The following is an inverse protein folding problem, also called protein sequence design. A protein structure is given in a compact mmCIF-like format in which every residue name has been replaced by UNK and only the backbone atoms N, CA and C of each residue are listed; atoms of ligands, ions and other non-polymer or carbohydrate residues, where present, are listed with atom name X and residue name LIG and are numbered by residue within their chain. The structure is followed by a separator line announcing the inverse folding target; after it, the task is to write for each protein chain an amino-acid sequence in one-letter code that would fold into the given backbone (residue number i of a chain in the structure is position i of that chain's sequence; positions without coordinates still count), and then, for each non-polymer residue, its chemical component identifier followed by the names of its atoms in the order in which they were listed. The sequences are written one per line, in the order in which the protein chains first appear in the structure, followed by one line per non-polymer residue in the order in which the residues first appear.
data_IF_846176956519
#
_entry.id   IF_846176956519
#
_cell.length_a   1.000
_cell.length_b   1.000
_cell.length_c   1.000
_cell.angle_alpha   90.00
_cell.angle_beta   90.00
_cell.angle_gamma   90.00
#
_symmetry.space_group_name_H-M   'P 1'
#
loop_
_entity.id
_entity.type
_entity.pdbx_description
1 polymer ?
#
# COMPACT_ATOMS: atom_id res chain seq x y z
N UNK A 1 -27.12 4.10 9.67
CA UNK A 1 -26.76 2.51 9.09
C UNK A 1 -26.02 2.16 8.25
N UNK A 2 -26.30 3.02 7.22
CA UNK A 2 -25.15 2.64 5.74
C UNK A 2 -24.12 3.01 6.36
N UNK A 3 -23.53 4.51 7.17
CA UNK A 3 -22.49 4.82 7.38
C UNK A 3 -21.26 3.71 8.34
N UNK A 4 -21.85 3.00 9.12
CA UNK A 4 -21.28 1.98 9.88
C UNK A 4 -20.77 1.02 8.64
N UNK A 5 -21.54 0.58 7.84
CA UNK A 5 -21.27 -0.40 6.57
C UNK A 5 -20.31 0.20 5.80
N UNK A 6 -19.85 1.28 5.62
CA UNK A 6 -18.85 1.53 5.10
C UNK A 6 -17.25 1.71 5.99
N UNK A 7 -17.51 2.02 7.20
CA UNK A 7 -16.67 2.21 8.30
C UNK A 7 -15.82 0.41 8.42
N UNK A 8 -16.78 -0.16 8.57
CA UNK A 8 -16.63 -1.71 8.23
C UNK A 8 -16.07 -2.04 7.57
N UNK A 9 -16.25 -1.82 6.25
CA UNK A 9 -15.25 -1.69 4.71
C UNK A 9 -14.09 -1.33 4.51
N UNK A 10 -13.74 0.04 5.22
CA UNK A 10 -12.80 0.65 5.43
C UNK A 10 -11.57 -0.24 6.49
N UNK A 11 -12.12 -0.70 7.58
CA UNK A 11 -11.55 -1.04 8.44
C UNK A 11 -11.18 -2.37 7.94
N UNK A 12 -12.00 -3.47 7.14
CA UNK A 12 -11.63 -4.72 6.29
C UNK A 12 -10.20 -4.34 5.47
N UNK A 13 -10.23 -3.15 5.20
CA UNK A 13 -9.48 -2.97 3.60
C UNK A 13 -8.37 -2.44 4.03
N UNK A 14 -8.47 -1.94 5.72
CA UNK A 14 -7.15 -1.28 5.79
C UNK A 14 -6.30 -2.91 7.11
N UNK A 15 -6.81 -3.38 7.30
CA UNK A 15 -6.51 -4.73 7.91
C UNK A 15 -5.65 -5.79 6.81
N UNK A 16 -6.19 -5.44 5.63
CA UNK A 16 -5.37 -6.39 4.43
C UNK A 16 -4.55 -5.10 3.83
N UNK A 17 -4.18 -3.87 4.07
CA UNK A 17 -2.91 -3.03 3.36
C UNK A 17 -2.23 -3.41 4.47
N UNK A 18 -2.63 -3.63 5.55
CA UNK A 18 -1.43 -3.39 6.74
C UNK A 18 -0.48 -5.12 6.24
N UNK A 19 -1.42 -6.03 6.39
CA UNK A 19 -0.79 -7.36 5.93
C UNK A 19 0.03 -7.41 4.59
N UNK A 20 -0.38 -6.52 3.74
CA UNK A 20 0.43 -6.44 2.29
C UNK A 20 1.43 -5.69 2.45
N UNK A 21 1.64 -4.66 3.18
CA UNK A 21 2.73 -3.52 3.42
C UNK A 21 3.44 -4.50 4.42
N UNK A 22 3.26 -5.67 5.57
CA UNK A 22 3.93 -6.18 5.90
C UNK A 22 4.63 -7.02 5.12
N UNK A 23 3.84 -7.85 4.33
CA UNK A 23 4.78 -8.71 3.24
C UNK A 23 5.42 -7.77 2.20
N UNK A 24 5.31 -6.59 2.05
CA UNK A 24 6.44 -5.88 1.29
C UNK A 24 7.40 -5.38 1.69
N UNK A 25 7.23 -5.57 2.96
CA UNK A 25 8.55 -4.80 3.71
C UNK A 25 9.71 -5.91 3.86
N UNK A 26 9.02 -7.21 4.41
CA UNK A 26 9.49 -8.57 4.24
C UNK A 26 10.39 -8.59 2.69
N UNK A 27 9.93 -8.87 1.60
CA UNK A 27 10.36 -8.51 0.53
C UNK A 27 11.32 -7.63 0.19
N UNK A 28 11.37 -6.42 0.44
CA UNK A 28 11.89 -4.95 0.63
C UNK A 28 13.64 -5.64 0.65
N UNK A 29 13.58 -5.93 2.26
CA UNK A 29 14.34 -6.56 3.16
C UNK A 29 15.12 -8.09 2.16
N UNK A 30 14.30 -8.53 1.98
CA UNK A 30 15.11 -9.66 0.84
C UNK A 30 15.98 -9.14 -0.29
N UNK A 31 15.40 -8.08 -0.86
CA UNK A 31 15.68 -7.76 -1.95
C UNK A 31 17.27 -6.65 -1.79
N UNK A 32 16.85 -6.17 -0.81
CA UNK A 32 18.04 -5.18 0.00
C UNK A 32 19.09 -6.28 0.09
N UNK A 33 18.92 -7.59 0.80
CA UNK A 33 19.97 -8.26 0.91
C UNK A 33 20.45 -8.98 -0.21
N UNK A 34 20.20 -9.20 -0.97
CA UNK A 34 20.52 -9.56 -2.48
C UNK A 34 21.43 -8.53 -2.73
N UNK A 35 20.55 -7.27 -2.77
CA UNK A 35 21.57 -6.42 -3.39
C UNK A 35 22.69 -6.05 -2.92
N UNK A 36 22.88 -6.39 -1.42
CA UNK A 36 24.40 -6.39 -0.76
C UNK A 36 24.96 -7.24 -1.27
N UNK A 37 24.93 -8.13 -1.22
CA UNK A 37 25.41 -9.65 -2.01
C UNK A 37 26.41 -9.51 -2.97
N UNK A 38 25.33 -8.90 -4.04
CA UNK A 38 25.74 -8.62 -5.03
C UNK A 38 27.07 -7.87 -5.62
N UNK A 39 26.72 -6.39 -4.52
CA UNK A 39 27.58 -5.51 -4.27
C UNK A 39 29.02 -5.99 -4.29
N UNK A 40 29.09 -6.65 -3.12
CA UNK A 40 30.25 -7.28 -2.29
C UNK A 40 30.77 -8.28 -3.15
N UNK A 41 29.79 -8.98 -3.96
CA UNK A 41 30.56 -10.10 -5.08
C UNK A 41 31.36 -9.26 -6.44
N UNK A 42 30.64 -8.30 -6.64
CA UNK A 42 31.42 -7.54 -7.45
C UNK A 42 32.80 -6.70 -7.15
N UNK A 43 32.86 -6.31 -5.60
CA UNK A 43 33.95 -6.35 -5.00
C UNK A 43 34.77 -7.13 -5.09
N UNK A 44 34.61 -8.33 -5.12
CA UNK A 44 35.62 -9.13 -4.76
C UNK A 44 35.53 -9.24 -6.11
N UNK A 45 35.04 -9.25 -7.40
CA UNK A 45 35.27 -9.65 -8.87
C UNK A 45 36.76 -8.77 -9.30
N UNK A 46 36.45 -7.09 -8.81
CA UNK A 46 37.13 -5.72 -9.50
C UNK A 46 38.15 -6.30 -8.30
N UNK A 47 38.27 -6.73 -7.08
CA UNK A 47 39.89 -7.13 -6.37
C UNK A 47 40.74 -8.09 -6.91
N UNK A 48 40.00 -9.15 -7.45
CA UNK A 48 40.91 -10.10 -7.89
C UNK A 48 41.35 -10.11 -9.83
N UNK A 49 40.92 -9.48 -9.96
CA UNK A 49 41.14 -9.13 -11.66
C UNK A 49 42.31 -8.05 -11.01
N UNK A 50 42.39 -7.51 -10.39
CA UNK A 50 43.88 -6.27 -9.91
C UNK A 50 44.47 -7.31 -9.18
N UNK A 51 44.43 -8.44 -8.69
CA UNK A 51 45.57 -8.96 -8.21
C UNK A 51 46.20 -10.39 -8.70
N UNK A 52 47.16 -10.30 -8.64
CA UNK A 52 48.67 -10.90 -9.41
C UNK A 52 48.51 -12.31 -8.81
N UNK A 53 48.02 -12.48 -7.53
CA UNK A 53 48.20 -13.98 -6.73
C UNK A 53 47.22 -15.07 -7.40
N UNK A 54 48.15 -16.11 -6.84
CA UNK A 54 48.14 -17.52 -7.08
C UNK A 54 48.21 -17.92 -8.33
N UNK A 55 47.78 -19.06 -8.98
CA UNK A 55 47.92 -20.10 -10.64
C UNK A 55 46.78 -19.51 -11.07
N UNK A 56 47.26 -19.58 -12.44
CA UNK A 56 46.50 -18.70 -13.51
C UNK A 56 45.06 -19.78 -13.74
N UNK A 57 45.15 -20.85 -13.40
CA UNK A 57 43.48 -22.08 -13.27
C UNK A 57 43.25 -22.15 -11.85
N UNK A 58 44.10 -21.80 -10.92
CA UNK A 58 42.90 -21.31 -9.70
C UNK A 58 42.12 -19.61 -10.08
N UNK A 59 43.04 -18.57 -10.46
CA UNK A 59 42.36 -17.62 -11.09
C UNK A 59 40.94 -18.19 -11.22
N UNK A 60 41.30 -18.76 -12.96
CA UNK A 60 40.27 -18.86 -13.81
C UNK A 60 39.07 -19.79 -12.73
N UNK A 61 39.42 -20.44 -11.93
CA UNK A 61 38.19 -21.52 -11.29
C UNK A 61 37.64 -20.59 -10.48
N UNK A 62 38.54 -19.57 -9.67
CA UNK A 62 37.59 -18.58 -9.04
C UNK A 62 36.97 -17.60 -9.28
N UNK A 63 37.18 -16.65 -10.16
CA UNK A 63 36.28 -15.97 -11.15
C UNK A 63 35.51 -16.67 -11.96
N UNK A 64 35.44 -18.08 -12.39
CA UNK A 64 34.25 -18.77 -12.55
C UNK A 64 33.07 -18.88 -11.54
N UNK A 65 33.63 -19.42 -10.73
CA UNK A 65 32.67 -19.27 -9.71
C UNK A 65 31.78 -18.07 -8.92
N UNK A 66 32.85 -16.51 -8.86
CA UNK A 66 31.72 -15.60 -8.60
C UNK A 66 31.19 -14.70 -9.83
N UNK A 67 31.54 -15.15 -10.69
CA UNK A 67 30.41 -15.32 -12.29
C UNK A 67 29.54 -15.91 -12.14
N UNK A 68 28.81 -17.14 -11.56
CA UNK A 68 28.15 -18.63 -11.46
C UNK A 68 27.34 -17.45 -10.36
N UNK A 69 27.95 -16.73 -8.98
CA UNK A 69 27.14 -16.67 -7.49
C UNK A 69 26.53 -15.21 -8.23
N UNK A 70 27.32 -14.27 -8.99
CA UNK A 70 26.43 -13.18 -9.57
C UNK A 70 25.44 -13.21 -10.21
N UNK A 71 25.25 -14.45 -11.04
CA UNK A 71 24.21 -14.86 -12.22
C UNK A 71 23.20 -15.18 -11.46
N UNK A 72 23.55 -16.11 -10.24
CA UNK A 72 22.59 -16.80 -9.29
C UNK A 72 21.55 -15.62 -8.70
N UNK A 73 22.71 -14.42 -7.78
CA UNK A 73 21.63 -13.52 -7.33
C UNK A 73 21.37 -12.47 -8.37
N UNK A 74 21.90 -12.25 -9.20
CA UNK A 74 21.18 -11.43 -10.43
C UNK A 74 19.27 -12.20 -10.91
N UNK A 75 19.50 -13.89 -11.04
CA UNK A 75 18.20 -13.84 -10.91
C UNK A 75 17.43 -13.73 -9.72
N UNK A 76 17.94 -14.22 -8.26
CA UNK A 76 17.35 -13.76 -7.44
C UNK A 76 16.39 -12.82 -7.19
N UNK A 77 17.76 -11.09 -7.62
CA UNK A 77 17.48 -10.27 -7.70
C UNK A 77 15.84 -9.64 -8.58
N UNK A 78 15.96 -10.03 -9.76
CA UNK A 78 14.64 -9.90 -10.96
C UNK A 78 13.90 -10.25 -10.03
N UNK A 79 13.49 -11.55 -9.25
CA UNK A 79 12.02 -11.93 -8.90
C UNK A 79 12.11 -11.62 -7.84
N UNK A 80 12.70 -11.15 -6.78
CA UNK A 80 12.54 -10.13 -5.66
C UNK A 80 11.62 -9.03 -6.43
N UNK A 81 12.51 -8.03 -7.23
CA UNK A 81 12.01 -7.23 -7.98
C UNK A 81 10.32 -6.93 -8.51
N UNK A 82 10.45 -7.87 -9.05
CA UNK A 82 8.88 -8.82 -9.37
C UNK A 82 8.06 -8.40 -8.40
N UNK A 83 8.43 -9.16 -7.17
CA UNK A 83 7.38 -9.76 -6.03
C UNK A 83 7.39 -7.94 -5.41
N UNK A 84 8.01 -7.31 -5.56
CA UNK A 84 8.52 -5.87 -5.13
C UNK A 84 6.91 -5.28 -5.92
N UNK A 85 7.12 -5.29 -6.83
CA UNK A 85 6.28 -4.32 -7.81
C UNK A 85 4.74 -4.76 -7.57
N UNK A 86 4.53 -6.21 -7.40
CA UNK A 86 3.54 -7.00 -7.58
C UNK A 86 2.83 -6.74 -6.09
N UNK A 87 3.85 -6.78 -5.23
CA UNK A 87 3.16 -6.41 -3.64
C UNK A 87 2.64 -5.02 -3.82
N UNK A 88 3.26 -3.88 -4.03
CA UNK A 88 3.36 -2.28 -4.33
C UNK A 88 1.91 -2.21 -5.22
N UNK A 89 1.56 -2.68 -6.32
CA UNK A 89 0.31 -2.74 -7.16
C UNK A 89 -0.52 -3.62 -5.76
N UNK A 90 -0.57 -4.52 -5.11
CA UNK A 90 -1.34 -5.12 -4.39
C UNK A 90 -2.01 -4.23 -3.29
N UNK A 91 -1.11 -3.16 -2.60
CA UNK A 91 -1.34 -2.48 -1.59
C UNK A 91 -1.98 -0.70 -2.10
N UNK A 92 -1.63 -0.74 -3.58
CA UNK A 92 -1.97 0.59 -3.76
C UNK A 92 -3.07 0.09 -4.28
N UNK A 93 -3.95 -0.89 -4.58
CA UNK A 93 -5.32 -1.64 -5.22
C UNK A 93 -6.24 -1.05 -3.84
N UNK A 94 -5.35 -2.20 -3.00
CA UNK A 94 -6.45 -1.76 -1.50
C UNK A 94 -6.49 -0.40 -0.97
N UNK A 95 -5.08 0.60 -0.62
CA UNK A 95 -5.45 2.32 -0.55
C UNK A 95 -6.59 2.56 -1.83
N UNK A 96 -6.95 2.60 -2.82
CA UNK A 96 -7.81 2.70 -3.83
C UNK A 96 -9.18 2.05 -3.24
N UNK A 97 -9.47 1.25 -3.06
CA UNK A 97 -10.55 0.84 -2.18
C UNK A 97 -11.25 1.76 -1.04
N UNK A 98 -10.09 2.18 -0.03
CA UNK A 98 -10.02 2.67 1.23
C UNK A 98 -10.63 4.15 0.71
N UNK A 99 -10.32 4.45 -0.21
CA UNK A 99 -10.70 5.76 -1.17
C UNK A 99 -11.53 6.09 -1.55
N UNK A 100 -12.16 5.14 -2.13
CA UNK A 100 -13.51 4.58 -2.95
C UNK A 100 -14.58 4.78 -1.82
N UNK A 101 -14.59 3.93 -0.81
CA UNK A 101 -15.35 3.36 0.75
C UNK A 101 -15.23 5.16 1.55
N UNK A 102 -14.47 5.85 1.42
CA UNK A 102 -14.40 6.67 2.49
C UNK A 102 -15.03 7.74 1.99
N UNK A 103 -14.68 8.13 0.41
CA UNK A 103 -15.42 9.38 -0.18
C UNK A 103 -17.34 8.42 -0.10
N UNK A 104 -17.42 7.00 -0.08
CA UNK A 104 -18.95 6.84 -0.37
C UNK A 104 -19.17 6.96 1.32
N UNK A 105 -18.48 7.04 2.47
CA UNK A 105 -18.94 7.46 3.75
C UNK A 105 -19.31 8.67 3.73
N UNK A 106 -18.48 9.45 3.17
CA UNK A 106 -18.46 11.17 3.60
C UNK A 106 -19.79 11.73 2.68
N UNK A 107 -20.49 11.34 1.60
CA UNK A 107 -21.58 11.14 0.69
C UNK A 107 -22.99 10.38 1.50
N UNK A 108 -22.95 9.86 2.26
CA UNK A 108 -23.78 9.10 3.18
C UNK A 108 -24.12 9.90 4.39
N UNK A 109 -22.95 10.35 4.79
CA UNK A 109 -23.05 11.11 6.19
C UNK A 109 -23.80 13.32 5.50
N UNK A 110 -23.30 13.51 4.20
CA UNK A 110 -23.97 14.63 3.75
C UNK A 110 -25.43 14.07 3.69
N UNK A 111 -25.57 13.23 2.88
CA UNK A 111 -27.40 13.05 2.48
C UNK A 111 -27.71 13.16 3.84
N UNK A 112 -27.72 11.91 5.18
CA UNK A 112 -27.96 12.21 6.25
C UNK A 112 -27.97 13.35 7.23
N UNK A 113 -27.37 14.23 6.53
CA UNK A 113 -27.28 15.76 7.39
C UNK A 113 -28.41 16.37 6.72
N UNK A 114 -28.31 16.64 5.19
CA UNK A 114 -29.25 17.16 4.20
C UNK A 114 -31.07 16.72 4.48
N UNK A 115 -30.67 15.25 5.44
CA UNK A 115 -32.30 15.08 5.42
C UNK A 115 -32.65 15.24 6.86
N UNK A 116 -31.75 15.38 7.80
CA UNK A 116 -32.14 16.01 9.09
C UNK A 116 -32.09 17.49 9.05
N UNK A 117 -31.15 18.44 8.22
CA UNK A 117 -32.05 19.74 7.92
C UNK A 117 -33.18 19.98 7.26
N UNK A 118 -33.72 19.04 6.62
CA UNK A 118 -34.69 19.49 6.23
C UNK A 118 -36.28 19.13 7.22
N UNK A 119 -36.10 18.07 7.47
CA UNK A 119 -36.81 17.94 8.64
C UNK A 119 -36.65 18.81 9.63
N UNK A 120 -35.47 19.58 10.22
CA UNK A 120 -35.75 20.58 11.19
C UNK A 120 -36.48 21.51 10.26
N UNK A 121 -36.16 22.12 9.10
CA UNK A 121 -36.75 22.94 8.65
C UNK A 121 -38.58 23.08 8.18
N UNK A 122 -38.71 21.50 7.80
CA UNK A 122 -40.72 21.37 7.64
C UNK A 122 -40.96 21.87 9.22
N UNK A 123 -40.19 21.20 10.14
CA UNK A 123 -40.89 21.55 11.66
C UNK A 123 -41.18 22.60 12.18
N UNK A 124 -39.69 23.14 11.87
CA UNK A 124 -39.90 25.16 11.69
C UNK A 124 -41.45 25.95 11.06
N UNK A 125 -40.80 25.10 10.02
CA UNK A 125 -42.31 25.89 8.88
C UNK A 125 -43.43 25.59 9.99
N UNK A 126 -43.69 24.14 10.33
CA UNK A 126 -45.17 23.79 10.93
C UNK A 126 -45.39 24.81 12.01
N UNK A 127 -44.47 24.81 12.74
CA UNK A 127 -44.27 25.45 14.15
C UNK A 127 -44.90 26.79 13.76
N UNK A 128 -44.47 27.61 12.59
CA UNK A 128 -44.78 28.88 12.23
C UNK A 128 -45.85 29.21 11.92
N UNK A 129 -46.08 28.51 11.08
CA UNK A 129 -47.79 27.84 10.65
C UNK A 129 -48.81 27.96 11.54
N UNK A 130 -48.42 26.84 12.41
CA UNK A 130 -49.62 26.57 13.81
C UNK A 130 -49.52 28.04 14.43
N UNK A 131 -48.59 28.99 15.02
CA UNK A 131 -49.06 29.85 15.59
C UNK A 131 -49.35 30.97 14.93
N UNK A 132 -49.41 31.12 12.95
CA UNK A 132 -49.94 31.78 12.69
C UNK A 132 -51.69 31.73 12.81
N UNK A 133 -52.19 30.34 12.58
CA UNK A 133 -53.16 30.19 12.70
C UNK A 133 -54.10 30.42 14.05
N UNK A 134 -52.94 30.47 14.75
CA UNK A 134 -53.19 30.21 16.54
C UNK A 134 -53.42 32.32 16.46
N UNK A 135 -52.99 32.59 16.09
CA UNK A 135 -52.91 34.27 16.39
C UNK A 135 -54.23 34.78 15.06
N UNK A 136 -54.19 34.17 14.32
CA UNK A 136 -55.44 34.37 13.19
C UNK A 136 -56.64 34.14 13.87
N UNK A 137 -56.86 33.04 14.72
CA UNK A 137 -57.94 32.76 15.58
C UNK A 137 -58.50 33.72 16.68
N UNK A 138 -57.53 34.47 17.59
CA UNK A 138 -57.95 35.42 18.38
C UNK A 138 -58.37 37.16 17.49
#
# INVERSE_FOLDING_TARGET
MKTKVWQALINKEESKASLVNRQLQTVLRQYNYIRERMAYIEGLVAEYSVSAEGSPLQRSRYQLQLHRMREQLGTEAESLAFKVRETQKNLAGHHGEIQKFDKMRELSEERLQEKEQRRENLSVEESCTLQFNYRRRQ
#
